data_IF_389140921359
#
_entry.id   IF_389140921359
#
_cell.length_a   1.000
_cell.length_b   1.000
_cell.length_c   1.000
_cell.angle_alpha   90.00
_cell.angle_beta   90.00
_cell.angle_gamma   90.00
#
_symmetry.space_group_name_H-M   'P 1'
#
loop_
_entity.id
_entity.type
_entity.pdbx_description
1 polymer ?
#
# COMPACT_ATOMS: atom_id res chain seq x y z
N UNK A 1 28.26 2.41 3.92
CA UNK A 1 28.00 0.70 4.23
C UNK A 1 27.89 0.52 3.20
N UNK A 2 29.01 -1.18 2.47
CA UNK A 2 28.81 -1.78 1.64
C UNK A 2 27.14 -1.99 1.02
N UNK A 3 26.65 -1.44 0.29
CA UNK A 3 25.17 -1.28 -0.40
C UNK A 3 25.88 -1.52 -1.93
N UNK A 4 25.91 -2.32 -2.78
CA UNK A 4 25.58 -2.35 -4.28
C UNK A 4 24.55 -1.50 -4.83
N UNK A 5 25.05 -0.66 -5.58
CA UNK A 5 24.53 0.20 -5.92
C UNK A 5 24.25 0.00 -7.98
N UNK A 6 22.93 0.02 -8.69
CA UNK A 6 23.02 0.17 -10.00
C UNK A 6 22.41 1.55 -10.27
N UNK A 7 22.48 1.94 -11.64
CA UNK A 7 21.87 2.89 -12.21
C UNK A 7 21.32 1.92 -13.61
N UNK A 8 21.13 0.98 -13.94
CA UNK A 8 20.92 0.18 -15.02
C UNK A 8 19.24 -0.37 -15.05
N UNK A 9 18.83 -0.25 -13.75
CA UNK A 9 17.61 -0.97 -13.49
C UNK A 9 17.26 -2.15 -13.22
N UNK A 10 16.41 -2.96 -13.03
CA UNK A 10 16.25 -4.30 -12.94
C UNK A 10 17.03 -5.26 -13.76
N UNK A 11 17.14 -4.53 -15.37
CA UNK A 11 18.06 -5.65 -16.28
C UNK A 11 19.83 -5.58 -15.70
N UNK A 12 20.11 -4.35 -15.28
CA UNK A 12 21.58 -4.27 -14.52
C UNK A 12 21.50 -5.09 -13.06
N UNK A 13 20.54 -5.24 -12.10
CA UNK A 13 20.72 -6.21 -10.75
C UNK A 13 20.52 -8.03 -11.54
N UNK A 14 19.95 -7.93 -12.59
CA UNK A 14 19.39 -9.32 -12.77
C UNK A 14 20.76 -10.00 -13.80
N UNK A 15 21.43 -9.11 -14.32
CA UNK A 15 23.25 -9.20 -15.00
C UNK A 15 24.08 -9.24 -14.00
N UNK A 16 24.04 -8.83 -12.96
CA UNK A 16 24.62 -8.99 -11.94
C UNK A 16 24.97 -10.37 -10.90
N UNK A 17 26.06 -10.92 -10.33
CA UNK A 17 26.58 -11.97 -9.81
C UNK A 17 25.44 -11.77 -8.30
N UNK A 18 25.10 -11.24 -7.94
CA UNK A 18 24.52 -10.91 -6.66
C UNK A 18 22.77 -11.42 -7.12
N UNK A 19 22.58 -11.52 -8.14
CA UNK A 19 20.84 -11.85 -8.69
C UNK A 19 20.29 -13.07 -7.95
N UNK A 20 21.52 -13.81 -8.00
CA UNK A 20 21.24 -15.42 -7.64
C UNK A 20 20.92 -15.33 -6.28
N UNK A 21 21.78 -14.42 -5.45
CA UNK A 21 21.44 -14.85 -3.85
C UNK A 21 20.17 -13.56 -3.72
N UNK A 22 19.30 -13.24 -4.50
CA UNK A 22 18.60 -12.17 -4.17
C UNK A 22 17.29 -12.95 -3.80
N UNK A 23 16.68 -13.16 -3.07
CA UNK A 23 15.43 -13.93 -2.34
C UNK A 23 14.17 -12.60 -2.38
N UNK A 24 14.08 -11.92 -2.15
CA UNK A 24 13.21 -11.01 -1.89
C UNK A 24 13.38 -8.89 -2.47
N UNK A 25 12.61 -9.11 -3.40
CA UNK A 25 12.43 -7.68 -4.23
C UNK A 25 11.46 -6.66 -3.44
N UNK A 26 11.91 -5.29 -3.20
CA UNK A 26 10.95 -4.32 -2.81
C UNK A 26 11.15 -3.31 -4.10
N UNK A 27 10.07 -3.36 -4.66
CA UNK A 27 9.62 -2.43 -5.97
C UNK A 27 8.94 -1.03 -5.44
N UNK A 28 9.86 -0.14 -5.77
CA UNK A 28 9.03 1.10 -5.08
C UNK A 28 9.62 2.06 -6.47
N UNK A 29 8.94 1.75 -7.79
CA UNK A 29 9.19 2.53 -8.83
C UNK A 29 7.54 3.22 -9.20
N UNK A 30 7.12 2.39 -9.97
CA UNK A 30 5.66 3.21 -10.73
C UNK A 30 5.26 1.69 -10.81
N UNK A 31 3.74 1.76 -11.32
CA UNK A 31 2.80 1.00 -11.32
C UNK A 31 2.93 0.32 -12.50
N UNK A 32 3.45 1.04 -13.93
CA UNK A 32 3.95 0.75 -15.17
C UNK A 32 5.26 -0.14 -15.04
N UNK A 33 5.88 0.15 -14.04
CA UNK A 33 7.05 -0.62 -14.24
C UNK A 33 6.97 -1.90 -13.74
N UNK A 34 6.27 -1.91 -12.72
CA UNK A 34 6.23 -2.68 -11.93
C UNK A 34 5.71 -4.20 -12.64
N UNK A 35 4.73 -4.22 -13.76
CA UNK A 35 4.27 -5.43 -14.22
C UNK A 35 5.51 -5.81 -15.13
N UNK A 36 6.35 -5.42 -15.39
CA UNK A 36 7.94 -6.18 -16.09
C UNK A 36 8.46 -6.76 -15.00
N UNK A 37 9.41 -5.94 -14.01
CA UNK A 37 9.29 -5.87 -12.54
C UNK A 37 8.56 -7.58 -12.51
N UNK A 38 7.55 -7.50 -12.17
CA UNK A 38 6.65 -8.46 -11.15
C UNK A 38 6.68 -9.92 -12.16
N UNK A 39 6.65 -10.21 -13.57
CA UNK A 39 7.61 -11.13 -14.69
C UNK A 39 8.47 -11.73 -14.69
N UNK A 40 9.49 -10.65 -14.00
CA UNK A 40 10.88 -10.95 -13.99
C UNK A 40 11.38 -11.56 -12.91
N UNK A 41 10.62 -11.21 -11.90
CA UNK A 41 10.91 -11.82 -10.35
C UNK A 41 9.77 -13.21 -10.59
N UNK A 42 8.70 -13.30 -11.22
CA UNK A 42 8.38 -14.77 -10.84
C UNK A 42 8.93 -15.71 -11.82
N UNK A 43 9.51 -15.08 -13.10
CA UNK A 43 10.23 -15.83 -13.62
C UNK A 43 11.34 -16.68 -13.27
N UNK A 44 12.05 -15.91 -12.35
CA UNK A 44 13.49 -16.08 -11.72
C UNK A 44 13.40 -16.97 -10.19
N UNK A 45 11.62 -17.04 -9.90
CA UNK A 45 11.03 -17.34 -8.32
C UNK A 45 11.83 -16.48 -6.91
N UNK A 46 11.83 -15.34 -7.48
CA UNK A 46 11.85 -14.00 -6.34
C UNK A 46 10.95 -13.85 -5.89
N UNK A 47 10.65 -13.47 -4.63
CA UNK A 47 9.33 -12.58 -3.72
C UNK A 47 9.60 -11.39 -4.41
N UNK A 48 8.12 -10.88 -4.17
CA UNK A 48 8.15 -9.48 -4.83
C UNK A 48 7.22 -8.83 -3.79
N UNK A 49 7.66 -7.36 -3.28
CA UNK A 49 7.58 -6.93 -2.42
C UNK A 49 6.87 -5.50 -2.85
N UNK A 50 5.44 -5.71 -3.71
CA UNK A 50 4.84 -4.17 -4.46
C UNK A 50 4.58 -2.73 -3.14
N UNK A 51 5.46 -2.11 -3.92
CA UNK A 51 5.08 -0.59 -3.07
C UNK A 51 4.73 0.59 -4.02
N UNK A 52 4.56 -0.31 -4.95
CA UNK A 52 3.93 1.28 -6.38
C UNK A 52 2.07 0.82 -5.76
N UNK A 53 1.18 1.35 -6.60
CA UNK A 53 -0.14 1.80 -6.63
C UNK A 53 -0.65 0.55 -8.11
N UNK A 54 -0.01 -0.22 -8.62
CA UNK A 54 -0.10 -1.49 -9.64
C UNK A 54 -0.85 -2.32 -9.14
N UNK A 55 -0.97 -2.83 -7.89
CA UNK A 55 -2.31 -3.80 -7.53
C UNK A 55 -2.43 -5.00 -8.10
N UNK A 56 -1.28 -5.84 -8.13
CA UNK A 56 -0.90 -7.17 -9.15
C UNK A 56 -0.82 -8.14 -8.14
N UNK A 57 -0.77 -7.87 -7.39
CA UNK A 57 -0.50 -9.05 -6.21
C UNK A 57 -2.16 -9.11 -4.95
N UNK A 58 -2.44 -9.90 -4.49
CA UNK A 58 -3.16 -9.96 -3.27
C UNK A 58 -2.80 -8.44 -2.20
N UNK A 59 -3.90 -7.80 -1.90
CA UNK A 59 -3.16 -6.43 -0.89
C UNK A 59 -3.11 -7.01 0.56
N UNK A 60 -2.14 -6.65 0.93
CA UNK A 60 -1.08 -7.37 2.12
C UNK A 60 -1.13 -5.99 3.01
N UNK A 61 -1.83 -6.08 4.14
CA UNK A 61 -2.20 -5.53 5.10
C UNK A 61 -1.48 -5.76 6.38
N UNK A 62 0.32 -6.08 6.86
CA UNK A 62 0.63 -7.06 7.73
C UNK A 62 -0.02 -7.35 8.95
N UNK A 63 -0.33 -6.75 9.64
CA UNK A 63 -1.35 -6.40 10.82
C UNK A 63 -2.98 -7.21 11.08
N UNK A 64 -3.27 -7.08 9.55
CA UNK A 64 -4.65 -7.63 9.22
C UNK A 64 -4.09 -8.94 8.56
N UNK A 65 -3.79 -9.41 7.43
CA UNK A 65 -3.90 -10.36 6.53
C UNK A 65 -2.44 -10.91 6.21
N UNK A 66 -1.46 -10.40 6.93
CA UNK A 66 -0.16 -11.09 5.82
C UNK A 66 -0.16 -12.65 5.92
N UNK A 67 -0.90 -13.26 7.46
CA UNK A 67 -0.88 -14.40 7.20
C UNK A 67 -0.82 -15.54 6.03
N UNK A 68 -2.31 -14.96 5.41
CA UNK A 68 -2.81 -15.47 4.53
C UNK A 68 -2.33 -15.13 2.93
N UNK A 69 -0.61 -14.14 2.92
CA UNK A 69 0.08 -13.80 1.84
C UNK A 69 1.43 -14.66 1.97
N UNK A 70 1.79 -15.50 3.00
CA UNK A 70 2.93 -16.40 2.75
C UNK A 70 3.71 -16.56 2.02
N UNK A 71 2.34 -17.73 1.46
CA UNK A 71 3.18 -18.15 0.22
C UNK A 71 2.79 -17.74 -1.53
N UNK A 72 2.73 -16.65 -1.15
CA UNK A 72 2.61 -16.00 -2.78
C UNK A 72 3.87 -14.80 -2.75
N UNK A 73 4.22 -15.25 -4.27
CA UNK A 73 5.20 -14.62 -5.03
C UNK A 73 5.48 -13.02 -5.45
N UNK A 74 4.02 -12.30 -5.07
CA UNK A 74 3.88 -10.71 -5.17
C UNK A 74 2.91 -10.90 -4.13
N UNK A 75 3.17 -9.89 -3.15
CA UNK A 75 2.75 -9.14 -2.52
C UNK A 75 2.12 -7.32 -2.58
N UNK A 76 0.76 -6.75 -2.75
CA UNK A 76 0.75 -5.67 -2.71
C UNK A 76 0.19 -5.08 -1.55
N UNK A 77 1.55 -4.05 -1.18
CA UNK A 77 1.67 -3.26 0.24
C UNK A 77 0.31 -2.18 -0.10
N UNK A 78 -0.18 -2.21 -0.64
CA UNK A 78 -1.54 -0.78 -1.27
C UNK A 78 -1.10 0.63 -1.07
N UNK A 79 -0.73 1.23 -0.35
CA UNK A 79 -0.04 2.56 0.19
C UNK A 79 0.63 3.07 1.59
N UNK A 80 1.11 4.27 1.48
CA UNK A 80 2.06 4.52 2.74
C UNK A 80 0.36 4.66 3.62
N UNK A 81 -0.88 5.86 3.06
CA UNK A 81 -1.98 6.24 3.95
C UNK A 81 -3.05 4.97 3.92
N UNK A 82 -3.08 3.54 2.96
CA UNK A 82 -3.61 2.84 3.09
C UNK A 82 -2.43 1.92 4.62
N UNK A 83 -1.76 1.74 4.38
CA UNK A 83 -1.36 0.60 6.01
C UNK A 83 -1.20 1.43 7.00
N UNK A 84 -1.51 2.84 6.82
CA UNK A 84 -1.72 3.68 8.35
C UNK A 84 -3.07 3.84 8.77
N UNK A 85 -3.87 3.70 7.60
CA UNK A 85 -5.76 3.60 7.98
C UNK A 85 -6.61 2.33 8.24
N UNK A 86 -6.12 1.79 6.97
CA UNK A 86 -6.97 0.69 6.90
C UNK A 86 -7.04 -0.44 7.82
N UNK A 87 -5.96 -0.47 8.90
CA UNK A 87 -5.93 -1.84 10.42
C UNK A 87 -6.92 -0.84 10.86
N UNK A 88 -7.13 0.20 11.34
CA UNK A 88 -8.14 1.02 11.60
C UNK A 88 -10.00 0.64 11.36
N UNK A 89 -10.08 0.70 10.02
CA UNK A 89 -11.36 0.64 9.34
C UNK A 89 -11.46 -1.10 9.37
N UNK A 90 -10.26 -1.68 9.63
CA UNK A 90 -10.86 -3.20 9.81
C UNK A 90 -10.98 -3.68 11.63
N UNK A 91 -10.31 -2.73 12.32
CA UNK A 91 -10.65 -2.67 13.69
C UNK A 91 -11.99 -2.52 14.29
N UNK A 92 -12.69 -1.27 13.46
CA UNK A 92 -14.14 -0.86 13.30
C UNK A 92 -15.10 -2.32 13.09
N UNK A 93 -14.74 -2.84 11.58
CA UNK A 93 -15.34 -3.65 11.04
C UNK A 93 -15.56 -5.16 12.29
N UNK A 94 -14.63 -5.05 12.25
CA UNK A 94 -14.51 -6.39 13.51
C UNK A 94 -15.71 -6.76 14.68
N UNK A 95 -15.92 -5.28 15.50
CA UNK A 95 -17.09 -4.99 16.20
C UNK A 95 -18.34 -4.35 15.51
N UNK A 96 -18.85 -4.50 14.70
CA UNK A 96 -19.53 -4.10 14.31
C UNK A 96 -20.78 -4.72 13.03
N UNK A 97 -21.95 -4.58 13.06
CA UNK A 97 -22.31 -6.12 12.37
C UNK A 97 -22.47 -5.59 11.02
N UNK A 98 -22.44 -3.95 10.36
CA UNK A 98 -21.39 -3.43 9.00
C UNK A 98 -20.65 -2.41 8.81
N UNK A 99 -19.82 -2.11 7.95
CA UNK A 99 -19.41 -0.49 8.04
C UNK A 99 -19.66 -0.44 6.42
N UNK A 100 -21.11 0.13 5.76
CA UNK A 100 -21.76 0.38 4.52
C UNK A 100 -20.50 1.53 4.06
N UNK A 101 -19.85 2.20 4.89
CA UNK A 101 -18.91 3.02 4.13
C UNK A 101 -17.59 3.82 4.90
N UNK A 102 -16.62 3.50 4.25
CA UNK A 102 -15.51 4.45 5.53
C UNK A 102 -14.74 5.28 4.28
N UNK A 103 -14.12 5.87 4.45
CA UNK A 103 -13.20 6.87 3.53
C UNK A 103 -12.10 7.65 4.53
N UNK A 104 -10.80 7.36 3.71
CA UNK A 104 -9.30 8.11 4.52
C UNK A 104 -9.06 9.54 3.58
N UNK A 105 -8.83 10.53 4.58
CA UNK A 105 -8.18 11.72 4.33
C UNK A 105 -6.77 11.57 4.46
N UNK A 106 -5.76 11.42 3.50
CA UNK A 106 -4.45 11.45 3.76
C UNK A 106 -3.97 12.94 3.42
N UNK A 107 -3.11 13.57 4.43
CA UNK A 107 -2.91 15.13 4.31
C UNK A 107 -1.14 14.46 4.35
N UNK A 108 -0.26 14.55 3.15
CA UNK A 108 0.94 14.70 2.85
C UNK A 108 1.61 15.97 2.49
N UNK A 109 2.63 16.06 2.94
CA UNK A 109 3.97 16.96 2.84
C UNK A 109 3.83 17.19 1.29
N UNK A 110 3.75 18.53 0.60
CA UNK A 110 3.79 18.32 -1.01
C UNK A 110 5.11 18.52 -1.56
N UNK A 111 6.01 18.28 -0.02
CA UNK A 111 7.92 17.89 -0.59
C UNK A 111 7.94 16.71 -0.75
N UNK A 112 7.41 15.82 0.13
CA UNK A 112 7.26 14.29 0.12
C UNK A 112 6.72 13.25 -1.15
N UNK A 113 5.49 14.37 -1.24
CA UNK A 113 5.63 13.41 -3.07
C UNK A 113 6.29 13.60 -4.35
N UNK A 114 6.96 12.48 -4.58
CA UNK A 114 7.58 13.08 -5.33
C UNK A 114 6.63 12.98 -7.15
N UNK A 115 7.89 12.82 -8.13
CA UNK A 115 7.42 12.84 -9.27
C UNK A 115 6.63 11.58 -9.41
N UNK A 116 6.84 10.58 -8.49
CA UNK A 116 5.73 9.06 -8.82
C UNK A 116 4.75 9.80 -8.32
N UNK A 117 4.61 9.79 -7.16
CA UNK A 117 3.44 9.98 -6.12
C UNK A 117 2.47 10.91 -7.45
N UNK A 118 2.85 11.92 -7.77
CA UNK A 118 2.17 12.72 -8.63
C UNK A 118 1.69 12.21 -10.04
N UNK A 119 2.19 11.83 -9.99
CA UNK A 119 2.13 10.89 -11.93
C UNK A 119 1.22 9.73 -11.27
N UNK A 120 0.84 9.24 -10.81
CA UNK A 120 -0.01 7.99 -9.96
C UNK A 120 -0.97 8.62 -8.80
N UNK A 121 -1.62 9.88 -8.82
CA UNK A 121 -2.35 10.23 -7.64
C UNK A 121 -3.78 9.39 -8.14
N UNK A 122 -3.98 9.22 -8.95
CA UNK A 122 -5.58 8.48 -9.41
C UNK A 122 -5.74 7.06 -8.62
N UNK A 123 -4.30 6.11 -9.41
CA UNK A 123 -4.28 5.09 -8.86
C UNK A 123 -3.74 5.06 -7.72
N UNK A 124 -3.18 5.87 -7.03
CA UNK A 124 -3.10 5.88 -5.08
C UNK A 124 -4.44 6.07 -4.89
N UNK A 125 -5.15 6.73 -5.28
CA UNK A 125 -6.62 6.95 -4.52
C UNK A 125 -7.64 5.39 -4.82
N UNK A 126 -7.54 5.33 -6.10
CA UNK A 126 -8.44 3.86 -6.51
C UNK A 126 -7.53 2.96 -5.68
N UNK A 127 -6.28 2.34 -5.49
CA UNK A 127 -6.01 1.56 -4.83
C UNK A 127 -6.09 1.44 -3.31
N UNK A 128 -5.99 2.63 -2.56
CA UNK A 128 -6.59 2.74 -1.67
C UNK A 128 -7.74 2.96 -1.14
N UNK A 129 -8.99 3.08 -1.59
CA UNK A 129 -10.55 3.08 -1.79
C UNK A 129 -10.62 1.67 -1.78
N UNK A 130 -9.83 0.53 -2.71
CA UNK A 130 -10.52 -0.76 -2.83
C UNK A 130 -9.60 -1.45 -1.42
N UNK A 131 -8.29 -1.02 -1.34
CA UNK A 131 -7.91 -1.88 -0.01
C UNK A 131 -9.18 -1.81 1.67
N UNK A 132 -9.81 -0.36 1.52
CA UNK A 132 -10.44 -0.12 2.66
C UNK A 132 -11.47 -1.46 2.21
N UNK A 133 -12.00 -1.63 1.08
CA UNK A 133 -13.30 -2.77 0.89
C UNK A 133 -12.77 -4.20 1.24
N UNK A 134 -11.63 -4.11 0.44
CA UNK A 134 -11.10 -5.61 0.13
C UNK A 134 -10.23 -5.66 1.74
N UNK A 135 -9.67 -5.27 2.36
CA UNK A 135 -8.99 -5.81 3.45
C UNK A 135 -9.77 -4.84 5.16
N UNK A 136 -10.20 -3.68 4.87
CA UNK A 136 -10.85 -3.03 5.65
C UNK A 136 -11.90 -3.72 6.06
N UNK A 137 -12.58 -4.58 5.18
CA UNK A 137 -14.11 -4.66 5.02
C UNK A 137 -15.30 -3.76 5.20
N UNK A 138 -15.10 -2.41 5.30
CA UNK A 138 -16.35 -1.26 4.13
C UNK A 138 -16.96 -1.68 2.93
N UNK A 139 -18.24 -2.32 3.14
CA UNK A 139 -18.49 -2.22 1.42
C UNK A 139 -18.55 -1.00 0.35
N UNK A 140 -18.58 -0.06 0.39
CA UNK A 140 -17.78 0.61 0.13
C UNK A 140 -16.64 1.82 1.00
N UNK A 141 -15.70 1.97 -0.52
CA UNK A 141 -14.63 2.79 0.39
C UNK A 141 -14.69 4.00 -0.45
N UNK A 142 -13.78 4.98 0.01
CA UNK A 142 -13.10 6.30 -0.75
C UNK A 142 -12.01 6.81 -0.01
N UNK A 143 -10.94 7.48 -0.89
CA UNK A 143 -9.48 7.51 -0.29
C UNK A 143 -9.41 9.00 -0.79
N UNK A 144 -8.90 10.23 -0.60
CA UNK A 144 -8.13 11.25 -0.59
C UNK A 144 -7.24 11.48 -0.21
N UNK A 145 -6.69 12.07 -1.01
CA UNK A 145 -5.23 12.92 -0.60
C UNK A 145 -5.04 14.52 -1.20
N UNK A 146 -4.55 14.93 -0.06
CA UNK A 146 -3.92 15.93 0.25
C UNK A 146 -2.67 16.46 -0.20
N UNK A 147 -2.25 17.15 -1.25
CA UNK A 147 -0.83 17.82 -1.15
C UNK A 147 -0.92 19.21 -0.46
N UNK A 148 -0.15 19.16 1.06
CA UNK A 148 -0.46 20.23 1.76
C UNK A 148 0.96 21.16 1.41
N UNK A 149 1.02 21.98 1.03
CA UNK A 149 2.39 22.63 0.94
C UNK A 149 2.80 23.68 2.57
N UNK A 150 2.57 23.31 3.80
CA UNK A 150 2.75 24.03 4.44
C UNK A 150 4.53 23.69 4.67
N UNK A 151 4.71 25.39 5.07
CA UNK A 151 6.26 25.10 5.91
C UNK A 151 6.28 25.37 7.18
N UNK A 152 7.06 24.71 7.95
CA UNK A 152 7.80 23.98 7.79
C UNK A 152 7.04 22.26 7.26
N UNK A 153 7.54 21.67 6.39
CA UNK A 153 6.79 20.50 6.07
C UNK A 153 6.01 19.72 7.27
N UNK A 154 4.83 19.14 6.99
CA UNK A 154 4.21 18.56 7.77
C UNK A 154 4.88 17.03 8.11
N UNK A 155 4.19 16.52 9.20
CA UNK A 155 4.08 14.76 8.97
C UNK A 155 2.91 14.36 8.63
N UNK A 156 2.58 13.12 7.81
CA UNK A 156 1.57 13.10 7.42
C UNK A 156 0.43 12.57 8.15
N UNK A 157 -0.60 13.29 8.04
CA UNK A 157 -1.62 13.34 9.03
C UNK A 157 -3.05 12.49 7.93
N UNK A 158 -3.54 11.45 9.05
CA UNK A 158 -4.70 11.02 8.46
C UNK A 158 -6.03 10.98 9.06
N UNK A 159 -7.21 11.08 8.53
CA UNK A 159 -8.40 10.95 9.07
C UNK A 159 -9.36 9.90 8.56
N UNK A 160 -9.79 9.17 9.14
CA UNK A 160 -10.30 8.11 9.26
C UNK A 160 -12.22 8.67 9.38
N UNK A 161 -12.93 8.01 8.41
CA UNK A 161 -14.28 8.20 8.67
C UNK A 161 -15.23 6.90 8.37
N UNK A 162 -15.72 6.20 9.30
CA UNK A 162 -16.57 4.82 9.28
C UNK A 162 -17.76 4.82 9.56
N UNK A 163 -18.64 4.59 8.51
CA UNK A 163 -19.91 4.55 8.97
C UNK A 163 -20.68 3.37 9.32
N UNK A 164 -20.26 2.93 10.48
CA UNK A 164 -21.07 1.60 11.14
C UNK A 164 -22.33 1.46 11.46
N UNK A 165 -23.01 0.16 11.03
CA UNK A 165 -24.20 0.06 12.03
C UNK A 165 -24.20 -1.50 12.86
N UNK A 166 -25.13 -1.21 13.77
CA UNK A 166 -24.52 -2.50 15.40
C UNK A 166 -23.32 -2.19 15.40
N UNK A 167 -23.01 -2.70 16.66
CA UNK A 167 -21.67 -2.97 17.22
C UNK A 167 -21.96 -2.12 18.69
N UNK A 168 -20.82 -1.90 19.60
CA UNK A 168 -21.44 -1.61 20.86
C UNK A 168 -20.28 -0.12 20.59
N UNK A 169 -20.40 1.18 20.81
CA UNK A 169 -19.87 1.87 20.98
C UNK A 169 -18.26 1.78 22.37
N UNK A 170 -18.04 1.24 23.28
CA UNK A 170 -17.55 0.92 24.18
C UNK A 170 -16.23 -0.09 23.36
N UNK A 171 -16.64 -1.09 22.97
CA UNK A 171 -15.61 -1.90 21.83
C UNK A 171 -15.09 -1.29 20.25
N UNK A 172 -15.98 -0.22 19.96
CA UNK A 172 -15.50 0.56 18.86
C UNK A 172 -14.16 1.54 19.38
N UNK A 173 -14.50 1.97 21.00
CA UNK A 173 -13.02 2.89 21.05
C UNK A 173 -12.15 1.99 22.20
N UNK A 174 -11.61 0.53 22.20
CA UNK A 174 -10.60 -0.12 23.01
C UNK A 174 -9.89 0.13 21.64
#
# INVERSE_FOLDING_TARGET
RGVSTTHEGIEGAVASDIWSEVAICFDATSAGAHKIHNEICVRDGKLMVDLTPAAIGPFCIPPVNADEHVDKQNVNMVTCGGQATIPMVYAVTRVSDSVPYAEIVASVSSRSAGPGTRANIDEFTETTARGVEVVGGAEKGKAIIILNPAEPPMIMRDTIYAFSVGGEDDKIRQ
#
